data_IF_823457935574
#
_entry.id   IF_823457935574
#
_cell.length_a   1.000
_cell.length_b   1.000
_cell.length_c   1.000
_cell.angle_alpha   90.00
_cell.angle_beta   90.00
_cell.angle_gamma   90.00
#
_symmetry.space_group_name_H-M   'P 1'
#
loop_
_entity.id
_entity.type
_entity.pdbx_description
1 polymer ?
#
# COMPACT_ATOMS: atom_id res chain seq x y z
N UNK A 1 17.16 -11.70 3.77
CA UNK A 1 15.66 -11.69 3.05
C UNK A 1 14.80 -11.85 3.82
N UNK A 2 13.95 -11.16 5.05
CA UNK A 2 12.80 -11.12 5.27
C UNK A 2 11.76 -10.75 4.73
N UNK A 3 11.57 -11.07 3.45
CA UNK A 3 10.20 -10.27 2.90
C UNK A 3 10.79 -9.51 1.36
N UNK A 4 9.62 -8.97 0.84
CA UNK A 4 9.94 -8.20 -0.46
C UNK A 4 8.34 -7.30 -0.76
N UNK A 5 8.78 -6.23 -1.61
CA UNK A 5 8.14 -5.37 -2.16
C UNK A 5 8.15 -5.25 -3.60
N UNK A 6 7.23 -5.03 -4.34
CA UNK A 6 6.34 -5.28 -5.83
C UNK A 6 5.33 -4.43 -6.00
N UNK A 7 5.70 -4.06 -7.61
CA UNK A 7 4.58 -3.19 -8.16
C UNK A 7 4.50 -3.73 -9.30
N UNK A 8 3.10 -4.39 -9.48
CA UNK A 8 2.32 -4.79 -11.08
C UNK A 8 2.03 -4.20 -11.51
N UNK A 9 1.98 -3.31 -12.82
CA UNK A 9 1.71 -2.70 -13.56
C UNK A 9 1.17 -3.33 -15.31
N UNK A 10 0.32 -3.85 -15.10
CA UNK A 10 -0.42 -4.66 -16.67
C UNK A 10 -0.95 -3.54 -17.70
N UNK A 11 -1.03 -2.31 -17.75
CA UNK A 11 -1.45 -1.47 -18.80
C UNK A 11 -0.13 -0.69 -18.85
N UNK A 12 1.40 -0.62 -18.18
CA UNK A 12 2.08 0.10 -18.13
C UNK A 12 2.04 1.32 -17.42
N UNK A 13 3.27 2.55 -17.30
CA UNK A 13 3.13 3.32 -16.90
C UNK A 13 1.69 4.02 -16.73
N UNK A 14 0.91 4.50 -18.00
CA UNK A 14 -0.23 5.25 -17.87
C UNK A 14 -1.60 4.70 -16.78
N UNK A 15 -1.18 3.43 -16.75
CA UNK A 15 -2.23 2.91 -16.14
C UNK A 15 -2.57 2.39 -14.55
N UNK A 16 -2.67 1.67 -13.50
CA UNK A 16 -2.55 1.25 -12.13
C UNK A 16 -1.75 0.68 -12.25
N UNK A 17 -1.03 1.21 -10.89
CA UNK A 17 0.21 -0.17 -10.49
C UNK A 17 -0.03 -0.30 -8.86
N UNK A 18 -0.16 -1.75 -9.28
CA UNK A 18 -1.06 -3.01 -8.04
C UNK A 18 0.39 -3.22 -6.93
N UNK A 19 0.42 -2.37 -5.74
CA UNK A 19 1.27 -2.27 -4.82
C UNK A 19 1.02 -3.65 -4.05
N UNK A 20 2.28 -4.70 -3.75
CA UNK A 20 2.06 -5.91 -3.17
C UNK A 20 3.37 -5.49 -1.61
N UNK A 21 3.43 -6.12 -1.16
CA UNK A 21 4.12 -6.13 -0.09
C UNK A 21 3.77 -7.43 1.31
N UNK A 22 5.12 -8.37 1.48
CA UNK A 22 5.06 -9.58 1.71
C UNK A 22 6.11 -9.49 3.27
N UNK A 23 5.76 -9.76 4.17
CA UNK A 23 6.99 -9.83 5.32
C UNK A 23 6.66 -11.18 5.63
N UNK A 24 7.87 -12.63 4.94
CA UNK A 24 8.04 -13.82 5.04
C UNK A 24 7.85 -14.15 6.48
N UNK A 25 8.39 -14.42 7.42
CA UNK A 25 8.43 -14.23 8.78
C UNK A 25 7.35 -14.10 9.59
N UNK A 26 7.02 -14.69 10.47
CA UNK A 26 6.08 -14.36 11.40
C UNK A 26 6.57 -13.28 12.73
N UNK A 27 7.95 -13.67 12.92
CA UNK A 27 8.72 -13.19 13.93
C UNK A 27 9.28 -11.83 13.67
N UNK A 28 9.31 -11.32 12.42
CA UNK A 28 9.59 -10.36 11.32
C UNK A 28 8.52 -9.21 11.32
N UNK A 29 6.91 -9.92 11.67
CA UNK A 29 6.24 -8.92 11.21
C UNK A 29 6.04 -8.00 12.76
N UNK A 30 5.22 -6.46 12.77
CA UNK A 30 4.83 -5.77 13.61
C UNK A 30 6.20 -5.25 14.21
N UNK A 31 7.37 -5.07 13.49
CA UNK A 31 8.17 -4.69 13.88
C UNK A 31 8.28 -3.29 12.73
N UNK A 32 7.73 -2.65 12.16
CA UNK A 32 7.48 -1.44 11.28
C UNK A 32 7.82 -1.08 9.78
N UNK A 33 8.55 -2.90 9.73
CA UNK A 33 9.50 -3.44 8.46
C UNK A 33 8.76 -2.81 7.05
N UNK A 34 7.54 -3.64 7.06
CA UNK A 34 6.50 -3.24 6.33
C UNK A 34 6.44 -1.51 5.93
N UNK A 35 6.09 -0.96 6.72
CA UNK A 35 5.76 0.46 6.88
C UNK A 35 6.76 1.30 6.21
N UNK A 36 8.11 0.78 6.42
CA UNK A 36 9.76 1.88 5.95
C UNK A 36 9.40 1.67 4.64
N UNK A 37 9.22 0.04 4.51
CA UNK A 37 9.57 -0.46 3.05
C UNK A 37 8.28 0.18 2.07
N UNK A 38 7.28 -0.15 2.13
CA UNK A 38 6.66 0.87 1.15
C UNK A 38 6.41 2.28 1.25
N UNK A 39 6.83 2.79 2.58
CA UNK A 39 7.24 4.39 2.21
C UNK A 39 8.14 4.70 1.37
N UNK A 40 9.30 4.15 1.26
CA UNK A 40 10.35 4.15 0.63
C UNK A 40 9.73 3.94 -1.23
N UNK A 41 9.60 3.02 -1.06
CA UNK A 41 9.01 2.38 -2.07
C UNK A 41 7.93 3.55 -3.05
N UNK A 42 7.07 3.65 -2.56
CA UNK A 42 5.86 5.00 -2.75
C UNK A 42 6.51 5.79 -3.13
N UNK A 43 7.69 6.90 -2.14
CA UNK A 43 8.16 7.49 -2.23
C UNK A 43 8.85 7.69 -3.74
N UNK A 44 9.83 6.76 -3.90
CA UNK A 44 10.44 6.28 -5.21
C UNK A 44 9.92 6.12 -6.72
N UNK A 45 8.38 5.39 -6.32
CA UNK A 45 7.81 5.66 -7.61
C UNK A 45 7.41 6.46 -8.00
N UNK A 46 6.79 7.80 -7.58
CA UNK A 46 6.49 8.88 -7.66
C UNK A 46 7.34 9.82 -7.63
N UNK A 47 8.50 9.75 -7.29
CA UNK A 47 9.47 10.64 -8.05
C UNK A 47 10.70 10.70 -8.73
N UNK A 48 10.42 9.07 -9.25
CA UNK A 48 11.83 8.34 -9.71
C UNK A 48 11.15 7.55 -11.17
N UNK A 49 10.05 7.06 -10.89
CA UNK A 49 9.33 6.00 -11.49
C UNK A 49 8.15 6.62 -12.42
N UNK A 50 8.04 7.75 -12.56
CA UNK A 50 6.70 8.88 -12.55
C UNK A 50 5.77 8.60 -13.17
N UNK A 51 5.32 7.81 -11.81
CA UNK A 51 4.03 7.15 -11.79
C UNK A 51 2.63 8.02 -11.10
N UNK A 52 1.74 7.91 -11.83
CA UNK A 52 0.60 9.12 -11.02
C UNK A 52 0.63 8.54 -9.61
N UNK A 53 0.71 9.07 -8.32
CA UNK A 53 -0.08 8.76 -7.33
C UNK A 53 -1.30 7.90 -6.99
N UNK A 54 -2.22 8.70 -7.92
CA UNK A 54 -3.52 8.23 -8.07
C UNK A 54 -3.83 7.17 -8.46
N UNK A 55 -2.84 6.74 -9.22
CA UNK A 55 -2.67 4.88 -10.14
C UNK A 55 -2.69 4.10 -9.11
N UNK A 56 -2.05 4.58 -7.82
CA UNK A 56 -1.38 3.57 -6.89
C UNK A 56 -2.98 2.96 -6.17
N UNK A 57 -2.69 1.12 -6.71
CA UNK A 57 -3.89 0.76 -6.11
C UNK A 57 -2.77 -0.70 -5.21
N UNK A 58 -4.26 -1.60 -4.10
CA UNK A 58 -3.76 -2.59 -3.83
C UNK A 58 -4.15 -3.61 -3.40
N UNK A 59 -4.52 -4.91 -3.68
CA UNK A 59 -5.64 -5.62 -3.75
C UNK A 59 -5.21 -6.41 -2.49
N UNK A 60 -6.37 -7.01 -1.29
CA UNK A 60 -5.98 -7.82 -0.45
C UNK A 60 -7.03 -8.43 -0.51
N UNK A 61 -6.78 -9.61 0.03
CA UNK A 61 -7.60 -10.86 0.97
C UNK A 61 -8.68 -10.02 1.75
N UNK A 62 -9.81 -10.03 2.35
CA UNK A 62 -10.76 -9.16 3.07
C UNK A 62 -10.35 -9.40 4.76
N UNK A 63 -10.10 -10.84 4.38
CA UNK A 63 -9.62 -11.52 6.02
C UNK A 63 -7.93 -10.70 6.59
N UNK A 64 -7.38 -10.33 5.85
CA UNK A 64 -6.39 -9.52 6.14
C UNK A 64 -6.48 -8.10 6.57
N UNK A 65 -6.84 -8.16 7.96
CA UNK A 65 -7.22 -6.50 8.35
C UNK A 65 -5.88 -6.03 8.48
N UNK A 66 -5.18 -7.05 9.51
CA UNK A 66 -3.24 -6.26 9.00
C UNK A 66 -2.96 -5.32 7.87
N UNK A 67 -3.05 -5.93 6.41
CA UNK A 67 -2.73 -5.39 5.49
C UNK A 67 -3.47 -4.17 4.98
N UNK A 68 -4.95 -4.45 5.47
CA UNK A 68 -5.84 -3.27 4.97
C UNK A 68 -5.76 -2.31 5.87
N UNK A 69 -5.33 -1.87 7.56
CA UNK A 69 -4.73 -1.12 8.03
C UNK A 69 -3.36 -0.75 7.89
N UNK A 70 -2.48 -1.48 7.14
CA UNK A 70 -0.73 -0.89 6.60
C UNK A 70 -1.46 0.17 5.74
N UNK A 71 -2.30 0.07 4.30
CA UNK A 71 -2.22 0.75 3.53
C UNK A 71 -3.55 1.94 4.31
N UNK A 72 -4.50 1.68 4.29
CA UNK A 72 -5.09 2.99 5.44
C UNK A 72 -4.13 3.59 5.62
N UNK A 73 -2.95 3.30 6.59
CA UNK A 73 -1.78 4.13 6.98
C UNK A 73 -0.96 5.31 6.21
N UNK A 74 -1.13 4.98 5.15
CA UNK A 74 -0.49 5.00 4.03
C UNK A 74 -1.13 5.69 2.71
N UNK A 75 -2.51 6.41 3.00
CA UNK A 75 -3.33 6.94 2.80
C UNK A 75 -3.87 6.67 1.70
N UNK A 76 -3.94 5.44 1.62
CA UNK A 76 -5.18 4.14 0.65
C UNK A 76 -6.42 4.50 1.43
N UNK A 77 -7.69 4.36 0.32
CA UNK A 77 -9.15 4.56 0.66
C UNK A 77 -9.18 2.95 0.19
N UNK A 78 -10.21 2.08 0.96
CA UNK A 78 -10.61 1.36 0.87
C UNK A 78 -12.12 1.73 -0.24
N UNK A 79 -11.63 1.13 -1.39
CA UNK A 79 -13.06 1.64 -2.19
C UNK A 79 -14.13 0.51 -2.97
N UNK A 80 -13.36 -0.95 -2.99
CA UNK A 80 -14.52 -1.65 -3.72
C UNK A 80 -13.94 -3.29 -2.87
N UNK A 81 -15.04 -3.89 -3.00
CA UNK A 81 -14.90 -5.51 -2.16
C UNK A 81 -15.36 -6.29 -3.40
N UNK A 82 -14.40 -7.45 -3.92
CA UNK A 82 -15.00 -8.25 -4.81
C UNK A 82 -15.23 -9.36 -4.18
N UNK A 83 -16.21 -9.85 -3.80
CA UNK A 83 -16.78 -10.89 -2.98
C UNK A 83 -16.49 -12.00 -3.77
N UNK A 84 -16.60 -12.23 -5.21
CA UNK A 84 -16.25 -13.67 -5.66
C UNK A 84 -15.17 -14.12 -5.45
N UNK A 85 -13.67 -13.38 -5.19
CA UNK A 85 -12.31 -13.54 -4.77
C UNK A 85 -11.90 -13.24 -3.32
N UNK A 86 -13.21 -12.77 -2.42
CA UNK A 86 -13.08 -12.41 -1.09
C UNK A 86 -11.51 -11.60 -1.14
N UNK A 87 -11.91 -10.31 -1.98
CA UNK A 87 -10.52 -9.13 -1.83
C UNK A 87 -11.35 -7.87 -1.96
N UNK A 88 -10.77 -6.63 -0.99
CA UNK A 88 -10.77 -5.37 -1.51
C UNK A 88 -9.93 -4.84 -2.18
N UNK A 89 -10.21 -3.75 -2.73
CA UNK A 89 -9.34 -2.87 -3.52
C UNK A 89 -9.33 -1.43 -2.97
N UNK A 90 -8.02 -1.58 -2.75
CA UNK A 90 -7.37 -0.01 -1.89
C UNK A 90 -6.97 1.19 -3.04
N UNK A 91 -7.18 2.51 -3.10
CA UNK A 91 -6.60 3.26 -4.01
C UNK A 91 -5.93 4.42 -3.41
N UNK A 92 -4.71 4.77 -3.77
CA UNK A 92 -4.22 6.01 -2.89
C UNK A 92 -5.11 7.08 -3.23
N UNK A 93 -5.23 8.07 -1.84
CA UNK A 93 -5.79 9.49 -2.11
C UNK A 93 -7.49 9.31 -2.43
N UNK A 94 -7.76 8.26 -2.15
CA UNK A 94 -9.66 7.94 -1.89
C UNK A 94 -10.09 7.69 -0.46
N UNK A 95 -10.58 8.04 -0.20
CA UNK A 95 -11.45 7.72 1.13
C UNK A 95 -11.88 6.66 1.23
N UNK A 96 -11.96 5.76 2.57
CA UNK A 96 -13.00 4.57 2.72
C UNK A 96 -14.23 4.77 2.29
N UNK A 97 -14.90 3.64 1.54
CA UNK A 97 -16.13 3.15 1.78
C UNK A 97 -16.77 2.92 2.82
N UNK A 98 -17.36 3.49 3.56
CA UNK A 98 -18.00 3.60 4.52
C UNK A 98 -19.13 2.37 4.77
N UNK A 99 -19.81 1.68 3.34
CA UNK A 99 -20.15 0.42 3.82
C UNK A 99 -20.10 -0.59 3.44
N UNK A 100 -18.97 -0.51 3.07
CA UNK A 100 -17.65 -1.85 2.52
C UNK A 100 -16.86 -1.89 4.18
N UNK A 101 -16.88 -0.97 5.00
CA UNK A 101 -16.09 -0.69 5.88
C UNK A 101 -16.96 -1.69 7.25
N UNK A 102 -18.27 -1.27 7.07
CA UNK A 102 -19.01 -1.77 7.85
C UNK A 102 -19.66 -3.22 7.62
N UNK A 103 -19.83 -3.49 6.71
CA UNK A 103 -19.45 -5.14 5.75
C UNK A 103 -18.42 -5.75 6.60
N UNK A 104 -17.18 -5.38 6.47
CA UNK A 104 -16.50 -6.10 6.74
C UNK A 104 -16.10 -6.10 8.53
N UNK A 105 -16.47 -5.61 8.99
CA UNK A 105 -16.31 -5.26 10.37
C UNK A 105 -14.81 -4.54 10.47
N UNK A 106 -14.16 -3.37 9.76
CA UNK A 106 -13.58 -2.59 9.49
C UNK A 106 -13.89 -1.16 10.18
N UNK A 107 -12.72 -0.54 10.48
CA UNK A 107 -13.33 1.04 10.87
C UNK A 107 -11.91 1.71 10.29
N UNK A 108 -12.41 2.56 9.84
CA UNK A 108 -11.42 3.59 9.15
C UNK A 108 -10.36 4.21 9.77
N UNK A 109 -9.28 3.95 9.99
CA UNK A 109 -7.98 4.47 10.37
C UNK A 109 -7.90 5.76 10.89
N UNK A 110 -8.95 6.51 11.39
CA UNK A 110 -8.60 7.98 11.87
C UNK A 110 -7.35 8.43 12.27
N UNK A 111 -6.26 7.84 12.19
CA UNK A 111 -5.01 8.06 12.38
C UNK A 111 -4.61 8.98 11.85
N UNK A 112 -3.33 9.99 12.03
CA UNK A 112 -2.39 10.73 11.32
C UNK A 112 -1.69 9.49 10.77
N UNK A 113 -2.02 9.78 9.10
CA UNK A 113 -1.61 9.09 7.62
C UNK A 113 0.01 9.41 7.81
N UNK A 114 0.54 8.43 6.75
CA UNK A 114 2.43 8.47 7.22
C UNK A 114 2.32 9.71 5.63
N UNK A 115 3.08 10.60 6.12
CA UNK A 115 3.56 11.64 4.90
C UNK A 115 5.02 10.76 4.51
N UNK A 116 4.73 9.78 3.54
CA UNK A 116 5.83 9.08 2.96
C UNK A 116 6.16 10.19 1.73
N UNK A 117 5.23 10.95 1.19
CA UNK A 117 5.87 11.84 0.10
C UNK A 117 7.22 12.85 0.39
N UNK A 118 7.31 13.32 1.27
CA UNK A 118 8.55 14.06 2.32
C UNK A 118 9.58 13.06 2.65
N UNK A 119 9.32 11.91 2.33
CA UNK A 119 10.37 11.46 2.74
C UNK A 119 11.82 11.36 2.04
N UNK A 120 12.44 11.47 2.08
CA UNK A 120 14.26 12.05 1.29
C UNK A 120 14.60 10.55 1.49
N UNK A 121 15.25 10.61 0.01
CA UNK A 121 15.23 8.63 -0.73
C UNK A 121 16.80 9.07 -0.32
N UNK A 122 17.69 10.53 0.02
CA UNK A 122 19.03 10.57 0.17
C UNK A 122 19.84 9.59 0.97
N UNK A 123 20.68 8.78 0.81
CA UNK A 123 21.85 7.81 1.85
C UNK A 123 20.70 6.75 1.92
N UNK A 124 19.62 6.69 1.72
CA UNK A 124 18.61 5.64 1.85
C UNK A 124 18.54 4.15 0.88
N UNK A 125 18.64 4.85 -0.51
CA UNK A 125 18.65 4.14 -1.19
C UNK A 125 19.70 4.49 -2.02
N UNK A 126 20.84 2.65 -2.22
CA UNK A 126 21.80 3.11 -3.31
C UNK A 126 21.70 3.58 -4.23
N UNK A 127 22.98 4.16 -5.10
CA UNK A 127 23.28 3.88 -6.40
C UNK A 127 23.83 3.02 -7.08
N UNK A 128 23.38 2.77 -8.17
CA UNK A 128 24.05 2.02 -8.75
C UNK A 128 24.74 2.39 -9.82
N UNK A 129 26.56 2.59 -9.37
CA UNK A 129 27.12 3.31 -10.05
C UNK A 129 27.54 2.26 -11.77
#
# INVERSE_FOLDING_TARGET
MIGDVNLFLPDGLQGQGECEIMIASKEDRRKGYAVEALSLFLSYLTTTLPLDSSNLIARIGSSNKPSIRLFQKLGFGLIKHVKVFDEVEMNFGKEDDGSILSDLGLESDGREQIDWKSISLDGRIWKYD
#
